data_IF_871332677746
#
_entry.id   IF_871332677746
#
_cell.length_a   1.000
_cell.length_b   1.000
_cell.length_c   1.000
_cell.angle_alpha   90.00
_cell.angle_beta   90.00
_cell.angle_gamma   90.00
#
_symmetry.space_group_name_H-M   'P 1'
#
loop_
_entity.id
_entity.type
_entity.pdbx_description
1 polymer ?
#
# COMPACT_ATOMS: atom_id res chain seq x y z
N UNK A 1 -1.83 3.84 -6.53
CA UNK A 1 0.35 4.28 -5.93
C UNK A 1 -0.84 4.58 -4.58
N UNK A 2 0.13 3.96 -3.60
CA UNK A 2 -0.10 4.28 -2.28
C UNK A 2 1.24 4.79 -1.66
N UNK A 3 1.12 6.08 -0.99
CA UNK A 3 2.55 6.75 -0.68
C UNK A 3 2.07 7.32 1.00
N UNK A 4 3.39 7.20 1.69
CA UNK A 4 3.10 7.37 3.40
C UNK A 4 4.55 8.24 3.38
N UNK A 5 4.64 8.77 4.72
CA UNK A 5 5.98 9.72 5.32
C UNK A 5 5.90 9.43 6.83
N UNK A 6 6.89 9.13 7.19
CA UNK A 6 7.48 9.13 8.91
C UNK A 6 8.42 10.17 9.14
N UNK A 7 7.89 10.89 10.26
CA UNK A 7 8.91 12.22 11.07
C UNK A 7 9.96 11.63 11.60
N UNK A 8 10.16 10.30 11.89
CA UNK A 8 11.45 9.82 12.64
C UNK A 8 11.09 8.24 12.61
N UNK A 9 11.93 7.40 12.81
CA UNK A 9 11.76 6.12 13.10
C UNK A 9 13.06 5.73 14.29
N UNK A 10 12.29 4.57 14.68
CA UNK A 10 13.21 4.06 15.87
C UNK A 10 12.71 2.53 16.03
N UNK A 11 14.30 2.44 15.83
CA UNK A 11 14.06 0.65 15.40
C UNK A 11 13.19 -0.08 14.69
N UNK A 12 13.02 0.69 13.75
CA UNK A 12 12.20 0.19 12.57
C UNK A 12 12.96 -0.94 11.06
N UNK A 13 12.52 -2.07 11.26
CA UNK A 13 13.09 -2.77 9.85
C UNK A 13 12.27 -2.50 8.63
N UNK A 14 10.60 -1.63 8.99
CA UNK A 14 10.23 -1.56 7.74
C UNK A 14 8.52 -1.64 7.97
N UNK A 15 7.74 -1.84 7.00
CA UNK A 15 6.69 -1.93 7.00
C UNK A 15 6.02 -3.02 6.06
N UNK A 16 5.10 -3.36 7.06
CA UNK A 16 3.68 -4.28 5.84
C UNK A 16 2.57 -3.45 5.22
N UNK A 17 2.08 -3.91 4.28
CA UNK A 17 0.80 -3.29 3.98
C UNK A 17 0.08 -4.23 3.48
N UNK A 18 -0.80 -4.04 3.68
CA UNK A 18 -1.88 -5.01 3.68
C UNK A 18 -3.16 -4.42 3.13
N UNK A 19 -4.19 -5.21 2.59
CA UNK A 19 -5.90 -5.03 1.69
C UNK A 19 -6.68 -5.58 1.89
N UNK A 20 -7.51 -5.24 2.30
CA UNK A 20 -9.14 -6.31 1.95
C UNK A 20 -9.98 -5.60 1.37
N UNK A 21 -11.26 -6.17 1.45
CA UNK A 21 -12.58 -5.68 -0.19
C UNK A 21 -13.31 -5.13 1.87
N UNK A 22 -13.06 -5.36 2.39
CA UNK A 22 -14.19 -5.01 4.05
C UNK A 22 -12.92 -3.88 4.77
N UNK A 23 -13.65 -3.25 5.78
CA UNK A 23 -12.33 -2.65 6.63
C UNK A 23 -12.56 -3.55 7.96
N UNK A 24 -11.92 -4.88 7.92
CA UNK A 24 -11.53 -5.43 8.75
C UNK A 24 -10.05 -6.28 8.36
N UNK A 25 -9.55 -5.93 9.36
CA UNK A 25 -7.90 -6.09 9.14
C UNK A 25 -7.75 -7.53 9.40
N UNK A 26 -8.63 -8.38 9.81
CA UNK A 26 -8.51 -9.87 10.37
C UNK A 26 -8.78 -10.49 8.92
N UNK A 27 -9.38 -9.59 7.96
CA UNK A 27 -9.71 -10.41 6.35
C UNK A 27 -8.68 -9.66 5.51
N UNK A 28 -7.77 -8.95 6.39
CA UNK A 28 -6.66 -8.27 5.35
C UNK A 28 -5.63 -9.49 4.87
N UNK A 29 -5.14 -9.12 3.65
CA UNK A 29 -4.04 -9.96 2.83
C UNK A 29 -2.60 -8.75 2.56
N UNK A 30 -1.20 -9.57 3.38
CA UNK A 30 -0.65 -9.47 2.98
C UNK A 30 -0.25 -8.68 1.98
N UNK A 31 0.62 -7.76 0.85
CA UNK A 31 0.39 -7.17 -0.68
C UNK A 31 1.73 -7.11 -0.77
N UNK A 32 2.75 -6.03 0.69
CA UNK A 32 3.38 -6.01 -0.03
C UNK A 32 4.43 -5.90 1.40
N UNK A 33 5.78 -5.82 1.61
CA UNK A 33 6.76 -5.57 2.50
C UNK A 33 7.97 -4.55 1.98
N UNK A 34 7.79 -3.25 2.40
CA UNK A 34 8.71 -2.16 2.22
C UNK A 34 9.76 -2.26 3.49
N UNK A 35 11.14 -2.15 3.03
CA UNK A 35 12.58 -2.27 4.23
C UNK A 35 12.21 -0.74 4.71
N UNK A 36 12.93 -0.10 5.83
CA UNK A 36 13.10 0.57 6.14
C UNK A 36 14.25 1.76 5.47
N UNK A 37 13.87 2.82 4.81
CA UNK A 37 15.47 3.90 4.18
C UNK A 37 15.87 4.24 5.12
N UNK A 38 15.64 4.36 6.43
CA UNK A 38 16.80 4.22 7.19
C UNK A 38 17.87 3.39 7.51
N UNK A 39 19.27 4.10 7.67
CA UNK A 39 20.28 2.82 7.96
C UNK A 39 19.83 2.23 9.33
N UNK A 40 19.78 1.64 9.95
CA UNK A 40 20.07 0.65 11.28
C UNK A 40 18.69 1.16 11.93
N UNK A 41 17.74 1.52 10.74
CA UNK A 41 15.92 1.65 11.35
C UNK A 41 15.80 2.76 12.51
N UNK A 42 16.97 3.58 12.57
CA UNK A 42 16.74 4.63 13.55
C UNK A 42 17.18 6.73 13.23
N UNK A 43 16.24 7.24 12.75
CA UNK A 43 17.05 8.52 12.05
C UNK A 43 15.24 9.41 11.73
N UNK A 44 16.11 10.47 11.30
CA UNK A 44 15.18 11.50 10.59
C UNK A 44 14.16 10.24 9.77
N UNK A 45 12.68 10.19 9.78
CA UNK A 45 11.72 9.35 8.77
C UNK A 45 12.03 9.56 7.05
N UNK A 46 11.68 8.70 6.76
CA UNK A 46 11.18 9.15 5.00
C UNK A 46 9.73 9.00 4.66
N UNK A 47 10.49 9.09 3.01
CA UNK A 47 9.33 8.77 2.07
C UNK A 47 9.00 7.57 1.31
N UNK A 48 7.86 7.11 1.20
CA UNK A 48 7.19 5.74 1.03
C UNK A 48 6.50 5.92 -0.49
N UNK A 49 6.90 4.54 -1.20
CA UNK A 49 5.57 4.49 -2.27
C UNK A 49 5.31 3.05 -2.84
N UNK A 50 4.36 2.44 -2.46
CA UNK A 50 3.98 1.23 -3.26
C UNK A 50 3.00 1.47 -4.34
N UNK A 51 2.95 0.85 -5.58
CA UNK A 51 2.19 0.59 -6.67
C UNK A 51 1.41 -0.41 -6.38
N UNK A 52 0.25 -0.75 -6.08
CA UNK A 52 -0.29 -1.44 -5.80
C UNK A 52 -1.51 -1.42 -6.77
N UNK A 53 -1.57 -2.98 -7.61
CA UNK A 53 -2.73 -3.62 -8.51
C UNK A 53 -4.10 -4.05 -8.21
N UNK A 54 -4.85 -3.63 -8.03
CA UNK A 54 -5.85 -4.51 -7.30
C UNK A 54 -6.65 -5.48 -8.65
N UNK A 55 -6.85 -6.78 -8.45
CA UNK A 55 -7.39 -7.78 -9.56
C UNK A 55 -8.56 -7.18 -9.99
N UNK A 56 -9.82 -6.67 -9.58
CA UNK A 56 -10.95 -6.29 -9.39
C UNK A 56 -11.20 -4.71 -9.23
N UNK A 57 -11.87 -4.22 -10.03
CA UNK A 57 -12.65 -3.32 -9.66
C UNK A 57 -13.47 -3.37 -8.09
N UNK A 58 -14.05 -2.01 -7.18
CA UNK A 58 -14.24 -1.56 -5.95
C UNK A 58 -13.58 -1.01 -5.11
N UNK A 59 -14.38 -0.81 -3.45
CA UNK A 59 -13.44 -0.37 -2.85
C UNK A 59 -12.49 -0.99 -2.35
N UNK A 60 -11.44 -0.75 -1.69
CA UNK A 60 -10.14 -1.55 -1.08
C UNK A 60 -9.84 -0.80 0.38
N UNK A 61 -9.74 -0.94 0.98
CA UNK A 61 -9.26 -0.83 2.89
C UNK A 61 -7.65 -1.03 2.93
N UNK A 62 -6.91 -0.25 3.10
CA UNK A 62 -5.31 -0.42 3.14
C UNK A 62 -4.93 -0.37 4.98
N UNK A 63 -4.35 -0.98 5.20
CA UNK A 63 -3.50 -1.10 6.83
C UNK A 63 -1.99 -0.68 6.40
N UNK A 64 -1.27 0.16 7.15
CA UNK A 64 -0.19 0.11 6.91
C UNK A 64 0.47 -0.20 8.48
N UNK A 65 1.51 -1.53 8.61
CA UNK A 65 1.76 -1.69 10.03
C UNK A 65 3.56 -1.45 10.12
N UNK A 66 3.69 -1.26 10.98
CA UNK A 66 5.69 -0.82 11.22
C UNK A 66 5.55 -2.25 11.66
N UNK A 67 7.21 -2.93 11.60
CA UNK A 67 7.80 -3.88 11.91
C UNK A 67 9.25 -3.62 12.59
N UNK A 68 9.59 -3.34 13.78
CA UNK A 68 10.24 -3.42 14.44
C UNK A 68 11.59 -4.15 14.30
N UNK A 69 13.08 -3.84 14.43
CA UNK A 69 14.20 -4.49 14.45
C UNK A 69 14.20 -5.93 15.17
N UNK A 70 13.41 -6.43 15.84
CA UNK A 70 12.96 -7.95 17.39
C UNK A 70 11.75 -8.75 16.20
N UNK A 71 11.21 -7.87 14.70
CA UNK A 71 10.06 -8.64 14.36
C UNK A 71 9.04 -8.71 15.10
N UNK A 72 8.72 -7.67 15.41
CA UNK A 72 7.16 -7.12 16.37
C UNK A 72 6.80 -6.24 15.31
N UNK A 73 5.44 -6.42 15.07
CA UNK A 73 4.32 -5.94 13.97
C UNK A 73 3.84 -4.72 15.06
N UNK A 74 3.57 -3.78 14.93
CA UNK A 74 2.61 -2.73 14.79
C UNK A 74 1.53 -2.03 13.94
N UNK A 75 0.66 -2.53 14.19
CA UNK A 75 -0.42 -2.19 12.74
C UNK A 75 -1.28 -0.71 13.52
N UNK A 76 -1.26 0.15 12.55
CA UNK A 76 -2.46 1.26 12.89
C UNK A 76 -3.07 1.56 12.21
N UNK A 77 -4.08 2.26 13.28
CA UNK A 77 -5.61 2.33 13.15
C UNK A 77 -5.99 4.10 12.83
N UNK A 78 -6.52 4.26 11.91
CA UNK A 78 -7.50 3.65 10.94
C UNK A 78 -6.80 3.21 9.76
N UNK A 79 -7.87 2.46 8.63
CA UNK A 79 -7.53 1.86 7.74
C UNK A 79 -8.08 3.19 6.85
N UNK A 80 -7.38 2.88 4.99
CA UNK A 80 -7.68 4.38 4.26
C UNK A 80 -8.57 3.22 3.60
N UNK A 81 -9.83 3.89 3.00
CA UNK A 81 -10.94 2.90 1.22
C UNK A 81 -10.20 4.00 0.82
N UNK A 82 -10.21 3.35 -0.91
CA UNK A 82 -9.63 3.49 -2.07
C UNK A 82 -10.56 2.52 -2.67
N UNK A 83 -11.29 4.10 -3.50
CA UNK A 83 -12.02 3.08 -4.79
C UNK A 83 -11.26 3.10 -5.97
N UNK A 84 -11.37 1.78 -6.14
CA UNK A 84 -10.42 1.28 -7.76
C UNK A 84 -11.18 1.11 -8.62
N UNK A 85 -11.26 1.62 -9.98
CA UNK A 85 -11.84 1.81 -11.45
C UNK A 85 -10.94 1.21 -12.09
N UNK A 86 -11.22 0.08 -13.24
CA UNK A 86 -10.82 0.41 -14.96
C UNK A 86 -11.74 0.79 -15.53
N UNK A 87 -10.70 2.06 -16.18
CA UNK A 87 -11.20 2.41 -17.40
C UNK A 87 -10.55 1.32 -18.48
N UNK A 88 -11.91 1.30 -19.27
CA UNK A 88 -11.81 0.31 -20.52
C UNK A 88 -11.66 1.57 -21.72
N UNK A 89 -11.01 1.88 -22.26
CA UNK A 89 -10.74 2.35 -23.41
C UNK A 89 -10.45 1.33 -25.23
N UNK A 90 -11.59 1.25 -25.22
CA UNK A 90 -11.75 0.38 -26.94
C UNK A 90 -11.08 1.24 -27.92
N UNK A 91 -10.15 1.05 -28.63
CA UNK A 91 -9.32 1.77 -29.65
C UNK A 91 -10.33 1.33 -30.99
N UNK A 92 -10.98 1.78 -31.66
CA UNK A 92 -11.47 1.41 -32.99
C UNK A 92 -10.47 1.57 -34.14
N UNK A 93 -10.05 0.72 -34.52
CA UNK A 93 -9.09 1.19 -35.69
C UNK A 93 -9.65 1.85 -36.76
N UNK A 94 -9.00 2.74 -37.90
CA UNK A 94 -9.37 3.40 -38.87
C UNK A 94 -10.20 2.93 -39.32
N UNK A 95 -11.80 3.36 -39.47
CA UNK A 95 -12.89 2.61 -40.47
C UNK A 95 -13.41 2.90 -42.07
N UNK A 96 -12.39 3.78 -42.81
CA UNK A 96 -12.50 4.68 -43.93
C UNK A 96 -12.63 3.41 -44.94
N UNK A 97 -14.27 3.49 -45.76
CA UNK A 97 -14.14 2.69 -46.60
C UNK A 97 -13.83 3.46 -48.07
N UNK A 98 -12.93 3.23 -49.05
CA UNK A 98 -12.63 2.88 -50.34
C UNK A 98 -13.86 3.10 -50.96
#
# INVERSE_FOLDING_TARGET
MLNWATAEEIDNYGFNLYRARVDDFSLAQLIHFEPSAIQGGTGSGATYRYLDMPPVQGTWWYWLADIDTQGIQTVYNPSVAIAVQFQTQIYLPWMGKR
#
